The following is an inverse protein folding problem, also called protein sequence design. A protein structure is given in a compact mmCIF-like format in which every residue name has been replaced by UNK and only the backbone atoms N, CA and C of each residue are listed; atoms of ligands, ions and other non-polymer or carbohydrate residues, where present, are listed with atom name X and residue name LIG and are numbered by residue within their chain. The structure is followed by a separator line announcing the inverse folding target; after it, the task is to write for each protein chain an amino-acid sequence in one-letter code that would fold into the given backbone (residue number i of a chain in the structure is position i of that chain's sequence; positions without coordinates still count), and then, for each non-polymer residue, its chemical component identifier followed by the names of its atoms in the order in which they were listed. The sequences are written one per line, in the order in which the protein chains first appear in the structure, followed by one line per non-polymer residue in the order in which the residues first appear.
data_IF_299982800386
#
_entry.id   IF_299982800386
#
_cell.length_a   1.000
_cell.length_b   1.000
_cell.length_c   1.000
_cell.angle_alpha   90.00
_cell.angle_beta   90.00
_cell.angle_gamma   90.00
#
_symmetry.space_group_name_H-M   'P 1'
#
loop_
_entity.id
_entity.type
_entity.pdbx_description
1 polymer ?
#
# COMPACT_ATOMS: atom_id res chain seq x y z
N UNK A 1 11.41 -21.34 -28.84
CA UNK A 1 11.71 -20.09 -27.73
C UNK A 1 11.12 -20.24 -26.77
N UNK A 2 9.43 -20.54 -26.50
CA UNK A 2 9.34 -20.54 -25.37
C UNK A 2 9.49 -21.92 -23.78
N UNK A 3 9.90 -22.84 -24.61
CA UNK A 3 10.95 -24.01 -24.02
C UNK A 3 11.60 -23.22 -23.40
N UNK A 4 12.45 -22.74 -23.76
CA UNK A 4 13.87 -22.11 -23.16
C UNK A 4 13.09 -21.07 -21.64
N UNK A 5 11.87 -20.56 -22.34
CA UNK A 5 11.74 -19.80 -21.05
C UNK A 5 10.53 -20.37 -20.34
N UNK A 6 10.72 -21.38 -20.29
CA UNK A 6 9.56 -22.29 -19.81
C UNK A 6 10.80 -22.87 -18.56
N UNK A 7 11.46 -23.13 -18.91
CA UNK A 7 13.28 -23.83 -18.23
C UNK A 7 13.08 -22.83 -17.48
N UNK A 8 13.31 -21.58 -18.09
CA UNK A 8 14.15 -20.52 -17.35
C UNK A 8 13.59 -20.03 -15.74
N UNK A 9 12.11 -20.08 -15.99
CA UNK A 9 10.63 -19.67 -15.06
C UNK A 9 10.63 -20.71 -14.14
N UNK A 10 10.87 -21.87 -14.73
CA UNK A 10 11.11 -23.42 -13.34
C UNK A 10 11.95 -23.33 -12.66
N UNK A 11 13.67 -22.77 -13.25
CA UNK A 11 14.42 -22.76 -12.27
C UNK A 11 14.17 -21.45 -11.90
N UNK A 12 13.70 -20.71 -11.86
CA UNK A 12 13.78 -19.22 -10.93
C UNK A 12 12.64 -19.74 -9.57
N UNK A 13 11.56 -20.56 -10.43
CA UNK A 13 10.50 -20.84 -8.84
C UNK A 13 11.16 -21.91 -8.21
N UNK A 14 12.09 -22.63 -8.37
CA UNK A 14 13.23 -23.37 -7.29
C UNK A 14 13.57 -22.69 -6.65
N UNK A 15 14.44 -21.40 -7.45
CA UNK A 15 15.51 -20.66 -6.73
C UNK A 15 14.68 -19.69 -5.54
N UNK A 16 13.27 -19.86 -5.92
CA UNK A 16 12.23 -19.15 -5.09
C UNK A 16 12.50 -19.49 -3.66
N UNK A 17 12.40 -20.91 -3.73
CA UNK A 17 11.83 -21.89 -2.63
C UNK A 17 13.26 -22.07 -1.99
N UNK A 18 14.07 -22.14 -2.45
CA UNK A 18 15.60 -22.49 -1.71
C UNK A 18 15.54 -20.92 -1.16
N UNK A 19 15.72 -19.86 -1.62
CA UNK A 19 15.86 -18.85 -0.77
C UNK A 19 14.70 -18.42 0.46
N UNK A 20 13.62 -19.28 0.24
CA UNK A 20 12.54 -18.83 1.04
C UNK A 20 13.26 -19.79 2.41
N UNK A 21 13.54 -21.01 1.94
CA UNK A 21 14.05 -22.04 3.46
C UNK A 21 15.38 -21.01 3.99
N UNK A 22 16.01 -20.08 3.02
CA UNK A 22 17.42 -19.00 3.40
C UNK A 22 16.46 -18.27 4.49
N UNK A 23 15.19 -17.81 4.68
CA UNK A 23 14.64 -16.73 5.32
C UNK A 23 14.43 -15.94 4.39
N UNK A 24 15.41 -15.50 3.37
CA UNK A 24 15.04 -14.44 2.54
C UNK A 24 14.02 -14.48 1.31
N UNK A 25 12.69 -13.92 2.08
CA UNK A 25 11.53 -13.68 1.66
C UNK A 25 11.79 -12.90 0.88
N UNK A 26 12.23 -11.54 0.65
CA UNK A 26 12.87 -10.46 -0.05
C UNK A 26 13.41 -11.10 -1.52
N UNK A 27 13.93 -11.70 -1.38
CA UNK A 27 15.06 -12.42 -3.15
C UNK A 27 13.62 -13.38 -3.34
N UNK A 28 13.52 -14.44 -2.57
CA UNK A 28 12.43 -15.39 -2.94
C UNK A 28 11.08 -14.87 -3.46
N UNK A 29 10.65 -13.28 -3.17
CA UNK A 29 8.96 -12.60 -3.91
C UNK A 29 10.04 -11.90 -4.85
N UNK A 30 11.37 -11.57 -4.82
CA UNK A 30 11.98 -11.49 -6.50
C UNK A 30 11.90 -12.37 -7.55
N UNK A 31 12.15 -13.61 -7.55
CA UNK A 31 12.52 -14.81 -8.13
C UNK A 31 11.04 -15.20 -8.66
N UNK A 32 9.94 -15.60 -7.73
CA UNK A 32 8.58 -15.96 -7.76
C UNK A 32 8.11 -14.83 -8.87
N UNK A 33 7.98 -13.92 -8.51
CA UNK A 33 8.12 -12.23 -9.73
C UNK A 33 8.12 -12.42 -11.18
N UNK A 34 9.69 -12.63 -10.96
CA UNK A 34 10.57 -12.86 -12.18
C UNK A 34 9.82 -13.94 -12.44
N UNK A 35 9.88 -15.15 -12.60
CA UNK A 35 9.29 -16.59 -12.91
C UNK A 35 7.99 -16.06 -13.97
N UNK A 36 7.00 -15.53 -12.63
CA UNK A 36 5.69 -15.10 -13.47
C UNK A 36 5.61 -14.05 -14.69
N UNK A 37 6.49 -13.19 -14.61
CA UNK A 37 6.64 -12.27 -15.94
C UNK A 37 7.00 -12.93 -16.96
N UNK A 38 8.22 -14.22 -16.87
CA UNK A 38 8.27 -14.86 -18.04
C UNK A 38 7.66 -15.91 -18.55
N UNK A 39 6.62 -16.50 -17.83
CA UNK A 39 5.51 -17.06 -18.13
C UNK A 39 4.53 -16.83 -16.96
N UNK A 40 3.34 -16.82 -17.15
CA UNK A 40 2.29 -16.46 -16.80
C UNK A 40 1.98 -17.91 -16.22
N UNK A 41 1.68 -18.64 -17.29
CA UNK A 41 0.98 -19.91 -17.06
C UNK A 41 1.91 -21.09 -16.32
N UNK A 42 2.99 -20.99 -15.49
CA UNK A 42 3.48 -22.21 -14.83
C UNK A 42 2.77 -22.14 -13.29
N UNK A 43 2.30 -23.36 -13.25
CA UNK A 43 1.89 -24.05 -12.19
C UNK A 43 2.21 -23.65 -10.60
N UNK A 44 1.79 -22.84 -10.48
CA UNK A 44 1.74 -22.76 -8.46
C UNK A 44 2.44 -21.23 -8.59
N UNK A 45 2.97 -20.84 -9.45
CA UNK A 45 4.07 -19.79 -9.34
C UNK A 45 2.77 -18.27 -9.11
N UNK A 46 2.08 -18.12 -9.40
CA UNK A 46 0.77 -17.02 -9.08
C UNK A 46 0.83 -17.51 -7.47
N UNK A 47 0.14 -18.55 -7.13
CA UNK A 47 0.08 -18.77 -5.82
C UNK A 47 1.11 -18.93 -4.75
N UNK A 48 2.20 -19.00 -4.99
CA UNK A 48 4.02 -18.70 -4.68
C UNK A 48 4.01 -17.29 -4.17
N UNK A 49 3.36 -16.45 -5.27
CA UNK A 49 3.51 -14.96 -5.27
C UNK A 49 2.89 -14.58 -4.03
N UNK A 50 1.94 -15.14 -4.36
CA UNK A 50 0.72 -14.58 -3.52
C UNK A 50 0.94 -14.81 -1.95
N UNK A 51 1.50 -16.14 -1.68
CA UNK A 51 1.94 -16.56 -0.10
C UNK A 51 2.96 -15.75 0.25
N UNK A 52 4.15 -15.74 -0.55
CA UNK A 52 5.37 -14.49 -0.05
C UNK A 52 4.59 -13.27 0.12
N UNK A 53 4.05 -12.77 -0.60
CA UNK A 53 3.20 -11.50 -0.54
C UNK A 53 2.85 -11.35 1.14
N UNK A 54 1.83 -12.37 1.53
CA UNK A 54 1.14 -12.31 2.51
C UNK A 54 2.47 -12.80 3.96
N UNK A 55 3.13 -13.62 4.04
CA UNK A 55 4.45 -13.56 4.61
C UNK A 55 5.13 -12.54 4.65
N UNK A 56 5.16 -11.49 4.08
CA UNK A 56 6.16 -10.39 3.85
C UNK A 56 5.52 -9.53 4.86
N UNK A 57 4.26 -9.24 4.64
CA UNK A 57 2.78 -8.42 5.51
C UNK A 57 2.98 -8.68 6.86
N UNK A 58 3.01 -10.02 7.13
CA UNK A 58 3.00 -10.71 8.25
C UNK A 58 3.91 -10.34 8.85
N UNK A 59 5.28 -10.64 8.49
CA UNK A 59 6.90 -10.22 9.25
C UNK A 59 7.22 -8.85 9.69
N UNK A 60 6.55 -8.04 8.20
CA UNK A 60 6.33 -6.41 8.72
C UNK A 60 5.38 -6.43 10.19
N UNK A 61 6.55 -5.91 11.44
CA UNK A 61 5.02 -5.28 12.45
C UNK A 61 5.22 -4.03 12.46
N UNK A 62 3.94 -3.86 11.41
CA UNK A 62 3.70 -2.57 11.00
C UNK A 62 2.08 -2.19 11.37
N UNK A 63 1.41 -3.09 11.78
CA UNK A 63 -0.24 -3.51 12.46
C UNK A 63 0.31 -1.91 13.91
N UNK A 64 -1.26 -1.57 13.95
CA UNK A 64 -1.35 -0.61 15.70
C UNK A 64 -0.95 -1.34 16.27
N UNK A 65 0.06 -1.27 17.09
CA UNK A 65 0.41 -2.00 18.42
C UNK A 65 1.15 -3.38 18.64
N UNK A 66 2.14 -3.40 17.26
CA UNK A 66 2.89 -4.63 16.93
C UNK A 66 2.16 -5.74 16.52
N UNK A 67 0.69 -5.90 16.31
CA UNK A 67 -0.08 -7.01 15.77
C UNK A 67 0.04 -7.10 13.95
N UNK A 68 0.07 -7.78 13.85
CA UNK A 68 0.05 -8.59 12.15
C UNK A 68 -1.27 -7.32 11.54
N UNK A 69 -0.83 -6.54 9.90
CA UNK A 69 -2.01 -5.83 9.73
C UNK A 69 -3.02 -7.20 9.23
N UNK A 70 -4.53 -7.18 9.41
CA UNK A 70 -5.37 -8.33 9.22
C UNK A 70 -5.76 -7.90 7.85
N UNK A 71 -5.92 -6.73 7.46
CA UNK A 71 -6.85 -6.25 6.59
C UNK A 71 -5.28 -6.29 5.20
N UNK A 72 -4.53 -6.12 5.65
CA UNK A 72 -4.01 -6.45 4.24
C UNK A 72 -3.48 -8.11 3.89
N UNK A 73 -2.98 -8.86 5.35
CA UNK A 73 -2.90 -10.52 4.91
C UNK A 73 -3.93 -10.58 3.94
N UNK A 74 -5.08 -10.21 4.36
CA UNK A 74 -6.35 -10.75 3.70
C UNK A 74 -6.41 -9.52 1.93
N UNK A 75 -5.39 -8.87 1.67
CA UNK A 75 -5.65 -8.17 0.35
C UNK A 75 -6.51 -6.95 0.04
N UNK A 76 -7.19 -6.56 1.07
CA UNK A 76 -8.26 -5.96 1.30
C UNK A 76 -8.14 -4.46 1.76
N UNK A 77 -8.51 -3.36 1.56
CA UNK A 77 -8.69 -2.05 2.06
C UNK A 77 -8.92 -2.31 3.56
N UNK A 78 -8.95 -1.47 4.34
CA UNK A 78 -9.07 -1.18 5.27
C UNK A 78 -10.36 -0.91 6.01
N UNK A 79 -11.13 -1.44 6.99
CA UNK A 79 -12.80 -1.27 7.33
C UNK A 79 -13.06 -2.32 6.17
N UNK A 80 -13.17 -2.88 5.29
CA UNK A 80 -13.46 -3.59 4.34
C UNK A 80 -15.10 -4.04 5.10
N UNK A 81 -16.38 -3.54 4.10
CA UNK A 81 -17.44 -4.63 4.57
C UNK A 81 -17.55 -6.25 5.14
N UNK A 82 -17.94 -6.74 5.78
CA UNK A 82 -17.92 -8.38 6.23
C UNK A 82 -18.06 -9.24 5.17
N UNK A 83 -18.79 -8.67 4.30
CA UNK A 83 -19.10 -10.20 2.79
C UNK A 83 -17.93 -9.54 2.01
N UNK A 84 -17.20 -8.57 2.09
CA UNK A 84 -15.44 -8.33 0.41
C UNK A 84 -14.78 -9.38 1.79
N UNK A 85 -14.75 -9.38 2.96
CA UNK A 85 -13.81 -10.31 3.70
C UNK A 85 -13.87 -11.29 3.58
N UNK A 86 -15.31 -11.95 4.25
CA UNK A 86 -16.09 -13.37 3.45
C UNK A 86 -15.42 -14.10 2.44
N UNK A 87 -15.62 -13.12 1.53
CA UNK A 87 -15.15 -13.43 0.13
C UNK A 87 -13.89 -13.66 -0.85
N UNK A 88 -13.35 -12.34 -0.20
CA UNK A 88 -11.71 -12.66 0.21
C UNK A 88 -11.06 -13.81 0.68
N UNK A 89 -11.80 -14.62 1.71
CA UNK A 89 -11.72 -15.10 2.59
C UNK A 89 -11.54 -16.73 1.85
N UNK A 90 -12.40 -16.91 1.41
CA UNK A 90 -12.90 -17.92 0.19
C UNK A 90 -12.07 -18.64 -0.95
N UNK A 91 -11.25 -16.87 -1.76
CA UNK A 91 -11.22 -17.04 -2.30
C UNK A 91 -9.68 -17.30 -2.05
N UNK A 92 -8.62 -16.72 -1.44
CA UNK A 92 -7.30 -16.66 -0.60
C UNK A 92 -7.17 -18.20 -0.45
N UNK A 93 -8.33 -18.82 0.32
CA UNK A 93 -8.62 -20.81 0.93
C UNK A 93 -8.14 -21.17 -0.20
N UNK A 94 -8.98 -21.22 -1.24
CA UNK A 94 -8.88 -22.16 -2.52
C UNK A 94 -7.50 -22.18 -2.89
N UNK A 95 -6.80 -20.50 -3.46
CA UNK A 95 -5.49 -20.51 -4.15
C UNK A 95 -4.52 -20.96 -3.01
N UNK A 96 -4.43 -20.80 -1.56
CA UNK A 96 -3.17 -21.00 -0.78
C UNK A 96 -3.66 -22.72 -0.23
N UNK A 97 -4.93 -23.22 -0.39
CA UNK A 97 -5.15 -25.04 0.11
C UNK A 97 -4.46 -26.16 -0.54
N UNK A 98 -3.36 -26.30 0.56
CA UNK A 98 -2.23 -27.29 0.85
C UNK A 98 -2.34 -28.38 -0.11
N UNK A 99 -3.44 -29.16 -0.04
CA UNK A 99 -3.66 -30.05 -1.52
C UNK A 99 -3.41 -29.81 -2.64
N UNK A 100 -3.79 -28.39 -3.11
CA UNK A 100 -3.69 -28.37 -4.75
C UNK A 100 -2.18 -27.38 -4.93
N UNK A 101 -1.39 -27.14 -4.00
CA UNK A 101 -0.15 -26.44 -3.99
C UNK A 101 0.78 -26.69 -2.71
N UNK A 102 1.78 -27.50 -3.01
CA UNK A 102 2.99 -28.21 -2.09
C UNK A 102 3.99 -27.89 -2.03
N UNK A 103 3.54 -25.92 -2.03
CA UNK A 103 5.05 -25.30 -2.02
C UNK A 103 4.92 -25.35 -0.11
N UNK A 104 6.44 -25.27 -0.09
CA UNK A 104 6.68 -24.53 1.24
C UNK A 104 6.14 -23.76 1.98
N UNK A 105 5.82 -22.37 1.69
CA UNK A 105 5.35 -21.18 2.38
C UNK A 105 3.51 -21.54 1.78
N UNK A 106 3.05 -22.60 1.51
CA UNK A 106 1.44 -22.67 1.38
C UNK A 106 1.01 -22.55 3.03
N UNK A 107 1.23 -23.33 3.44
CA UNK A 107 0.65 -23.60 4.74
C UNK A 107 0.81 -22.81 6.02
N UNK A 108 1.77 -22.33 5.94
CA UNK A 108 2.43 -20.66 6.82
C UNK A 108 1.35 -19.42 6.32
N UNK A 109 1.15 -19.27 5.08
CA UNK A 109 0.86 -17.95 4.75
C UNK A 109 -1.19 -18.95 4.65
N UNK A 110 -1.65 -20.04 4.56
CA UNK A 110 -3.12 -20.57 4.63
C UNK A 110 -3.33 -20.06 6.17
N UNK A 111 -2.59 -20.46 7.12
CA UNK A 111 -2.92 -20.37 8.52
C UNK A 111 -2.84 -18.86 8.97
N UNK A 112 -1.88 -17.66 8.46
CA UNK A 112 -2.44 -16.46 8.45
C UNK A 112 -3.47 -15.88 7.38
N UNK A 113 -3.95 -16.59 6.90
CA UNK A 113 -5.37 -16.05 6.06
C UNK A 113 -6.48 -16.59 6.87
N UNK A 114 -6.07 -18.03 7.62
CA UNK A 114 -7.27 -18.30 8.49
C UNK A 114 -7.62 -17.87 9.91
N UNK A 115 -6.33 -17.28 10.37
CA UNK A 115 -5.99 -16.14 11.85
C UNK A 115 -6.63 -14.16 11.03
N UNK A 116 -6.42 -14.41 9.92
CA UNK A 116 -7.14 -12.82 9.77
C UNK A 116 -8.63 -12.90 9.96
N UNK A 117 -8.90 -13.84 9.12
CA UNK A 117 -10.76 -14.11 8.57
C UNK A 117 -11.12 -14.61 10.47
N UNK A 118 -10.29 -15.37 10.96
CA UNK A 118 -10.99 -15.39 12.30
C UNK A 118 -11.07 -14.42 13.18
N UNK A 119 -9.90 -13.28 13.19
CA UNK A 119 -10.30 -11.70 13.76
C UNK A 119 -11.00 -11.18 13.52
N UNK A 120 -11.00 -10.95 11.98
CA UNK A 120 -11.94 -9.72 11.41
C UNK A 120 -13.14 -10.00 11.66
N UNK A 121 -13.50 -11.78 11.31
CA UNK A 121 -14.79 -11.93 11.86
C UNK A 121 -15.55 -11.52 13.44
N UNK A 122 -14.80 -11.61 14.37
CA UNK A 122 -15.34 -11.47 15.62
C UNK A 122 -15.49 -9.71 15.61
N UNK A 123 -16.73 -9.39 15.58
CA UNK A 123 -16.96 -8.25 15.92
C UNK A 123 -16.69 -7.30 17.01
N UNK A 124 -16.12 -7.63 17.53
CA UNK A 124 -15.62 -6.94 19.66
C UNK A 124 -14.07 -6.56 19.06
N UNK A 125 -13.43 -7.89 18.73
CA UNK A 125 -11.88 -7.53 17.95
C UNK A 125 -11.81 -6.69 17.18
N UNK A 126 -12.51 -6.88 15.68
CA UNK A 126 -12.38 -6.21 14.60
C UNK A 126 -13.02 -4.65 15.25
N UNK A 127 -13.78 -4.24 15.96
CA UNK A 127 -13.78 -2.54 16.32
C UNK A 127 -12.91 -1.97 17.02
N UNK A 128 -12.14 -3.09 18.47
CA UNK A 128 -11.23 -2.30 18.36
C UNK A 128 -9.29 -2.21 17.84
N UNK A 129 -9.73 -3.45 17.04
CA UNK A 129 -8.70 -3.08 16.28
C UNK A 129 -8.83 -1.69 15.15
N UNK A 130 -9.62 -1.44 14.60
CA UNK A 130 -10.33 -0.65 13.56
C UNK A 130 -10.65 0.76 14.32
N UNK A 131 -11.00 1.13 15.72
CA UNK A 131 -10.12 1.99 16.49
C UNK A 131 -9.02 2.33 16.55
N UNK A 132 -7.67 1.43 16.68
CA UNK A 132 -6.61 1.47 16.70
C UNK A 132 -6.07 2.03 15.53
N UNK A 133 -6.77 1.49 14.62
CA UNK A 133 -5.93 1.83 12.95
C UNK A 133 -6.43 3.18 12.57
N UNK A 134 -7.55 3.27 13.08
CA UNK A 134 -8.51 5.11 12.42
C UNK A 134 -7.39 6.36 13.28
N UNK A 135 -6.87 5.39 14.95
CA UNK A 135 -6.01 6.62 15.76
C UNK A 135 -4.66 6.27 14.98
N UNK A 136 -4.37 5.40 14.12
CA UNK A 136 -2.99 5.51 13.52
C UNK A 136 -2.86 5.92 12.56
N UNK A 137 -3.92 5.70 11.30
CA UNK A 137 -3.93 6.50 10.23
C UNK A 137 -3.70 8.36 10.65
N UNK A 138 -4.67 8.60 11.74
CA UNK A 138 -4.61 10.28 11.83
C UNK A 138 -3.35 10.37 12.54
N UNK A 139 -2.78 9.86 13.25
CA UNK A 139 -1.09 10.16 13.70
C UNK A 139 -0.26 10.29 12.26
N UNK A 140 -0.64 9.32 11.48
CA UNK A 140 0.25 9.17 10.57
C UNK A 140 0.35 10.31 9.89
N UNK A 141 -1.20 10.55 9.39
CA UNK A 141 -1.33 12.26 8.17
C UNK A 141 -0.73 12.79 9.14
N UNK A 142 -1.07 13.28 10.82
CA UNK A 142 -0.37 14.78 11.50
C UNK A 142 0.88 14.47 11.23
N UNK A 143 2.23 13.32 11.41
CA UNK A 143 3.58 13.47 10.93
C UNK A 143 3.80 13.64 9.47
N UNK A 144 2.70 13.57 8.57
CA UNK A 144 2.92 13.45 7.22
C UNK A 144 2.90 15.08 6.86
N UNK A 145 2.15 15.69 7.69
CA UNK A 145 1.74 17.47 7.56
C UNK A 145 2.99 18.23 8.38
N UNK A 146 3.60 17.28 9.12
CA UNK A 146 4.67 18.18 9.85
C UNK A 146 6.05 17.42 9.42
N UNK A 147 6.42 16.99 8.28
CA UNK A 147 7.74 16.71 7.54
C UNK A 147 8.31 17.33 6.09
N UNK A 148 7.88 18.54 6.09
CA UNK A 148 7.75 19.20 4.79
C UNK A 148 7.31 20.40 4.63
N UNK A 149 8.17 21.66 5.09
CA UNK A 149 7.52 22.91 4.57
C UNK A 149 6.94 24.14 4.49
N UNK A 150 6.59 25.07 5.73
CA UNK A 150 6.08 26.02 4.99
C UNK A 150 4.94 26.29 6.48
N UNK A 151 5.91 27.05 8.09
CA UNK A 151 4.92 28.24 8.29
C UNK A 151 4.20 29.00 7.54
N UNK A 152 2.98 29.38 7.73
CA UNK A 152 2.27 30.73 6.91
C UNK A 152 3.41 31.49 6.44
N UNK A 153 4.45 31.12 5.82
CA UNK A 153 4.71 32.56 4.95
C UNK A 153 3.91 32.95 4.08
N UNK A 154 2.63 33.06 4.10
CA UNK A 154 2.06 33.82 2.74
C UNK A 154 1.91 35.49 3.18
N UNK A 155 1.40 35.85 1.76
CA UNK A 155 1.61 37.57 1.38
C UNK A 155 -0.02 37.36 1.10
N UNK A 156 -0.46 38.75 1.29
CA UNK A 156 -1.44 39.12 0.32
C UNK A 156 -1.19 40.21 -1.28
N UNK A 157 -1.71 39.53 -2.10
CA UNK A 157 -1.47 40.40 -3.08
C UNK A 157 -2.62 40.82 -3.99
N UNK A 158 -2.69 42.22 -4.65
CA UNK A 158 -3.87 42.60 -5.23
C UNK A 158 -3.42 41.89 -6.79
N UNK A 159 -4.68 41.86 -7.62
CA UNK A 159 -4.71 41.44 -9.34
C UNK A 159 -5.20 42.80 -9.88
N UNK A 160 -4.02 43.35 -10.27
CA UNK A 160 -3.88 44.73 -11.30
C UNK A 160 -4.82 44.68 -11.86
N UNK A 161 -5.98 44.14 -12.24
CA UNK A 161 -6.79 44.02 -13.38
C UNK A 161 -8.49 44.56 -12.80
N UNK A 162 -9.08 43.10 -11.78
CA UNK A 162 -9.97 42.92 -11.36
C UNK A 162 -9.98 43.31 -9.48
N UNK A 163 -8.88 43.92 -9.08
CA UNK A 163 -8.39 44.84 -7.65
C UNK A 163 -8.60 44.01 -7.01
N UNK A 164 -8.96 42.60 -7.29
CA UNK A 164 -9.19 41.43 -5.60
C UNK A 164 -7.63 41.38 -5.04
N UNK A 165 -8.28 40.58 -4.09
CA UNK A 165 -6.94 40.11 -3.32
C UNK A 165 -6.98 38.62 -3.30
N UNK A 166 -5.79 38.33 -2.88
CA UNK A 166 -5.75 36.82 -2.93
C UNK A 166 -4.02 36.27 -2.38
N UNK A 167 -4.83 35.41 -1.64
CA UNK A 167 -3.55 34.88 -0.64
C UNK A 167 -2.36 33.89 -1.78
N UNK A 168 -1.32 34.10 -1.27
CA UNK A 168 -0.37 33.26 -2.03
C UNK A 168 1.31 32.95 -1.00
N UNK A 169 1.59 31.83 -1.02
CA UNK A 169 3.18 31.38 -0.96
C UNK A 169 4.08 32.92 -1.29
N UNK A 170 4.47 32.87 -0.16
CA UNK A 170 5.90 33.91 -0.58
C UNK A 170 7.23 33.92 -0.93
N UNK A 171 7.24 32.64 -1.30
CA UNK A 171 8.06 32.20 -2.61
C UNK A 171 7.37 33.03 -4.16
N UNK A 172 6.09 33.17 -4.41
CA UNK A 172 5.73 34.12 -5.63
C UNK A 172 6.06 35.92 -5.44
N UNK A 173 6.24 35.97 -4.38
CA UNK A 173 6.63 37.28 -4.40
C UNK A 173 7.88 38.00 -5.60
N UNK A 174 7.17 38.66 -6.49
CA UNK A 174 7.76 39.04 -7.56
C UNK A 174 7.68 38.53 -8.96
N UNK A 175 7.16 37.28 -8.80
CA UNK A 175 6.37 36.36 -10.14
C UNK A 175 5.12 37.27 -10.77
N UNK A 176 5.19 36.84 -12.18
CA UNK A 176 3.96 37.07 -12.46
C UNK A 176 2.99 35.48 -12.56
N UNK A 177 2.01 35.88 -11.56
CA UNK A 177 0.76 35.05 -11.44
C UNK A 177 -0.64 35.47 -12.30
N UNK A 178 -1.38 33.84 -12.10
CA UNK A 178 -2.73 33.91 -13.16
C UNK A 178 -3.85 34.60 -11.88
N UNK A 179 -4.62 35.91 -12.16
CA UNK A 179 -5.28 35.50 -11.50
C UNK A 179 -6.39 34.53 -11.53
N UNK A 180 -6.77 34.01 -9.82
CA UNK A 180 -7.90 33.23 -9.82
C UNK A 180 -9.08 33.70 -10.60
N UNK A 181 -9.41 34.80 -10.24
CA UNK A 181 -11.13 35.44 -10.47
C UNK A 181 -11.22 36.05 -11.90
N UNK A 182 -10.55 36.50 -12.74
CA UNK A 182 -10.02 37.30 -13.87
C UNK A 182 -9.51 36.80 -14.90
N UNK A 183 -8.36 35.69 -15.06
CA UNK A 183 -7.63 34.70 -15.60
C UNK A 183 -6.59 35.71 -16.44
N UNK A 184 -6.51 37.32 -15.81
CA UNK A 184 -5.27 37.70 -16.74
C UNK A 184 -3.95 37.70 -15.44
N UNK A 185 -2.48 37.83 -16.22
CA UNK A 185 -1.69 37.53 -15.14
C UNK A 185 -1.20 38.87 -14.86
N UNK A 186 -0.62 39.22 -13.94
CA UNK A 186 -0.48 40.20 -12.97
C UNK A 186 0.74 39.66 -12.25
N UNK A 187 1.63 41.30 -11.86
CA UNK A 187 2.57 41.00 -10.62
C UNK A 187 2.48 40.56 -9.25
N UNK A 188 2.87 39.46 -8.81
CA UNK A 188 2.33 39.39 -7.12
C UNK A 188 3.29 40.35 -6.56
N UNK A 189 2.55 41.68 -5.86
CA UNK A 189 3.60 41.85 -5.07
C UNK A 189 2.64 42.17 -3.57
N UNK A 190 3.15 42.43 -2.48
CA UNK A 190 2.71 42.47 -1.13
C UNK A 190 2.10 44.08 -0.65
N UNK A 191 0.75 43.75 -0.45
CA UNK A 191 -0.33 44.85 0.12
C UNK A 191 0.20 44.81 1.36
N UNK A 192 1.11 46.25 2.01
CA UNK A 192 0.94 46.29 2.95
C UNK A 192 -0.11 47.32 4.00
N UNK A 193 -0.66 46.55 5.13
CA UNK A 193 -2.01 46.77 5.47
C UNK A 193 -1.73 48.16 6.40
N UNK A 194 -2.64 49.52 5.91
CA UNK A 194 -2.35 50.03 6.64
C UNK A 194 -4.08 50.43 7.56
#
# INVERSE_FOLDING_TARGET
MDKAKQEEAERLKTLAEDKYRQSNLKSALKYAKRALRLFPNIDGVSEMVTAFKILRVAGKSGGAGGSPDWYKILQIEPFSHTNTIRKQYKRLALTLHPDKNSFVASEEAFKLVGDAFRFLSDKIRRKEYDLKLRIAIQAAALTTTSGGGGTDDTFWTACSTCRLLHQFERRYIGHNLMCPSCKKSFLAVEVRGE
#
